data_IF_155818653911
#
_entry.id   IF_155818653911
#
_cell.length_a   1.000
_cell.length_b   1.000
_cell.length_c   1.000
_cell.angle_alpha   90.00
_cell.angle_beta   90.00
_cell.angle_gamma   90.00
#
_symmetry.space_group_name_H-M   'P 1'
#
loop_
_entity.id
_entity.type
_entity.pdbx_description
1 polymer ?
#
# COMPACT_ATOMS: atom_id res chain seq x y z
N UNK A 1 18.40 -18.96 1.41
CA UNK A 1 19.36 -19.20 0.92
C UNK A 1 18.93 -18.67 -1.02
N UNK A 2 20.42 -18.55 -1.21
CA UNK A 2 20.66 -18.30 -2.53
C UNK A 2 22.26 -19.19 -3.49
N UNK A 3 21.31 -19.99 -4.04
CA UNK A 3 21.74 -20.93 -5.12
C UNK A 3 22.66 -22.28 -3.95
N UNK A 4 21.69 -22.52 -3.19
CA UNK A 4 21.92 -23.26 -1.60
C UNK A 4 22.87 -23.10 -0.94
N UNK A 5 23.68 -21.42 -1.05
CA UNK A 5 24.37 -20.64 0.09
C UNK A 5 23.73 -20.12 1.10
N UNK A 6 23.77 -20.47 2.05
CA UNK A 6 23.35 -19.61 3.17
C UNK A 6 24.09 -17.93 3.61
N UNK A 7 23.34 -17.52 3.30
CA UNK A 7 23.94 -15.87 4.14
C UNK A 7 23.23 -15.12 4.72
N UNK A 8 23.57 -14.20 5.27
CA UNK A 8 22.31 -13.49 6.57
C UNK A 8 22.55 -11.78 6.21
N UNK A 9 21.98 -11.07 6.18
CA UNK A 9 21.89 -9.86 6.06
C UNK A 9 21.21 -9.54 7.29
N UNK A 10 21.81 -7.91 7.80
CA UNK A 10 20.80 -7.03 8.51
C UNK A 10 19.35 -6.34 7.44
N UNK A 11 18.36 -5.84 7.90
CA UNK A 11 17.18 -4.80 6.93
C UNK A 11 16.84 -4.23 8.82
N UNK A 12 16.30 -3.25 8.53
CA UNK A 12 15.20 -2.53 9.52
C UNK A 12 14.05 -2.54 8.34
N UNK A 13 14.06 -3.00 6.90
CA UNK A 13 12.47 -3.08 6.26
C UNK A 13 12.49 -4.60 6.11
N UNK A 14 11.49 -5.00 7.22
CA UNK A 14 10.73 -6.44 7.07
C UNK A 14 9.72 -6.90 6.65
N UNK A 15 9.40 -5.86 5.26
CA UNK A 15 8.15 -5.94 4.31
C UNK A 15 8.59 -7.15 3.92
N UNK A 16 7.57 -8.17 3.59
CA UNK A 16 8.10 -9.35 2.47
C UNK A 16 8.22 -9.06 1.20
N UNK A 17 7.82 -7.81 0.13
CA UNK A 17 8.38 -7.29 -0.49
C UNK A 17 9.67 -6.92 -0.72
N UNK A 18 10.16 -6.44 -0.04
CA UNK A 18 11.12 -6.10 0.48
C UNK A 18 12.25 -6.90 0.39
N UNK A 19 12.05 -8.37 0.92
CA UNK A 19 12.32 -9.41 1.46
C UNK A 19 12.68 -10.05 -0.08
N UNK A 20 12.02 -10.09 -0.79
CA UNK A 20 11.88 -10.62 -1.65
C UNK A 20 12.90 -9.94 -3.12
N UNK A 21 12.59 -8.37 -2.88
CA UNK A 21 13.66 -7.70 -3.51
C UNK A 21 15.06 -8.20 -3.39
N UNK A 22 15.03 -7.98 -2.01
CA UNK A 22 17.02 -7.97 -1.67
C UNK A 22 17.02 -9.99 -2.00
N UNK A 23 16.07 -10.71 -2.09
CA UNK A 23 16.36 -12.28 -2.70
C UNK A 23 17.20 -12.16 -4.10
N UNK A 24 15.82 -11.38 -4.86
CA UNK A 24 16.48 -11.38 -6.47
C UNK A 24 17.32 -10.75 -6.87
N UNK A 25 17.82 -9.33 -6.15
CA UNK A 25 18.86 -8.47 -6.10
C UNK A 25 20.16 -9.89 -5.72
N UNK A 26 20.28 -10.16 -4.58
CA UNK A 26 21.11 -11.10 -4.51
C UNK A 26 21.51 -12.31 -5.38
N UNK A 27 20.79 -12.88 -5.42
CA UNK A 27 20.61 -13.71 -6.77
C UNK A 27 20.99 -13.98 -8.51
N UNK A 28 20.90 -11.89 -8.24
CA UNK A 28 21.65 -11.50 -9.43
C UNK A 28 22.80 -11.25 -9.24
N UNK A 29 23.26 -10.25 -7.80
CA UNK A 29 24.76 -10.47 -7.90
C UNK A 29 25.50 -11.34 -7.79
N UNK A 30 24.95 -12.44 -7.47
CA UNK A 30 25.92 -13.71 -6.93
C UNK A 30 26.30 -14.38 -8.51
N UNK A 31 25.99 -13.48 -9.82
CA UNK A 31 25.78 -14.68 -11.12
C UNK A 31 27.32 -13.75 -11.33
N UNK A 32 27.67 -12.29 -10.89
CA UNK A 32 29.04 -11.59 -11.00
C UNK A 32 30.02 -11.22 -9.63
N UNK A 33 29.60 -11.60 -8.79
CA UNK A 33 30.34 -11.53 -7.48
C UNK A 33 29.98 -12.83 -6.72
N UNK A 34 30.70 -12.82 -5.45
CA UNK A 34 30.65 -13.46 -4.51
C UNK A 34 30.08 -13.34 -3.27
N UNK A 35 28.97 -13.29 -3.10
CA UNK A 35 27.92 -12.37 -2.07
C UNK A 35 28.15 -12.65 -0.79
N UNK A 36 28.84 -13.47 -0.02
CA UNK A 36 29.55 -14.09 0.86
C UNK A 36 30.34 -12.89 1.02
N UNK A 37 31.16 -12.39 0.44
CA UNK A 37 32.38 -11.15 0.45
C UNK A 37 31.33 -9.76 0.99
N UNK A 38 29.53 -9.58 0.88
CA UNK A 38 29.28 -8.74 0.61
C UNK A 38 29.08 -8.48 3.00
N UNK A 39 28.99 -7.10 3.02
CA UNK A 39 28.92 -6.62 4.61
C UNK A 39 27.46 -6.75 4.74
N UNK A 40 27.20 -7.82 6.18
CA UNK A 40 25.93 -7.78 6.62
C UNK A 40 25.35 -6.60 6.82
N UNK A 41 25.73 -5.78 6.84
CA UNK A 41 24.84 -4.63 6.84
C UNK A 41 24.71 -3.91 5.68
N UNK A 42 24.77 -4.13 4.66
CA UNK A 42 24.57 -4.43 3.00
C UNK A 42 23.01 -3.43 3.11
N UNK A 43 22.15 -4.08 3.70
CA UNK A 43 20.74 -3.88 3.60
C UNK A 43 20.16 -3.07 4.77
N UNK A 44 21.01 -2.93 5.67
CA UNK A 44 20.27 -2.21 6.59
C UNK A 44 19.44 -1.01 6.55
N UNK A 45 19.98 -0.11 5.85
CA UNK A 45 19.57 0.88 5.88
C UNK A 45 18.98 1.34 4.21
N UNK A 46 18.41 0.26 4.01
CA UNK A 46 18.03 0.03 1.89
C UNK A 46 16.31 1.17 2.60
N UNK A 47 16.41 2.09 1.82
CA UNK A 47 15.31 2.92 2.05
C UNK A 47 14.13 1.85 0.72
N UNK A 48 12.78 2.14 1.54
CA UNK A 48 11.42 1.90 0.07
C UNK A 48 11.84 3.30 -0.78
N UNK A 49 11.16 2.98 -2.07
CA UNK A 49 11.01 4.28 -2.72
C UNK A 49 9.85 5.20 -2.57
N UNK A 50 9.61 6.21 -2.46
CA UNK A 50 8.25 7.06 -2.17
C UNK A 50 7.14 6.23 -2.75
N UNK A 51 6.06 5.91 -2.36
CA UNK A 51 4.48 5.93 -2.69
C UNK A 51 4.52 4.09 -2.49
N UNK A 52 5.29 3.56 -1.88
CA UNK A 52 5.39 2.11 -1.79
C UNK A 52 5.61 1.29 -0.49
N UNK A 53 4.08 2.33 0.44
CA UNK A 53 4.12 1.31 1.86
C UNK A 53 4.62 2.48 2.77
N UNK A 54 4.85 3.87 2.40
CA UNK A 54 5.82 4.57 3.29
C UNK A 54 4.66 4.98 4.55
N UNK A 55 4.87 5.40 5.69
CA UNK A 55 4.19 5.33 6.81
C UNK A 55 4.79 6.65 7.16
N UNK A 56 4.12 8.08 6.78
CA UNK A 56 4.36 9.38 7.76
C UNK A 56 3.33 9.44 8.28
N UNK A 57 3.51 10.29 9.24
CA UNK A 57 2.90 11.31 10.12
C UNK A 57 2.58 12.55 9.67
N UNK A 58 1.15 13.17 9.66
CA UNK A 58 1.00 14.44 9.17
C UNK A 58 0.54 15.10 10.21
N UNK A 59 0.97 16.34 10.64
CA UNK A 59 0.39 17.52 11.48
C UNK A 59 -0.61 18.29 10.38
N UNK A 60 -2.26 18.08 10.59
CA UNK A 60 -3.23 19.15 10.30
C UNK A 60 -3.71 20.00 11.03
N UNK A 61 -3.55 21.40 10.94
CA UNK A 61 -4.06 22.23 12.06
C UNK A 61 -3.85 21.48 13.34
N UNK A 62 -5.44 20.78 14.04
CA UNK A 62 -4.91 20.74 15.31
C UNK A 62 -4.96 18.85 15.35
N UNK A 63 -4.95 18.34 14.07
CA UNK A 63 -4.94 16.63 14.23
C UNK A 63 -3.89 16.01 13.84
N UNK A 64 -3.52 14.90 14.07
CA UNK A 64 -2.09 14.02 13.90
C UNK A 64 -2.86 12.92 13.31
N UNK A 65 -2.89 12.68 11.75
CA UNK A 65 -2.71 11.13 11.12
C UNK A 65 -1.85 10.73 10.57
N UNK A 66 -1.78 9.43 10.53
CA UNK A 66 -1.03 8.57 9.97
C UNK A 66 -1.39 8.14 8.24
N UNK A 67 -0.55 8.64 7.53
CA UNK A 67 -0.55 8.39 6.05
C UNK A 67 0.32 7.12 5.61
N UNK A 68 -0.04 6.19 4.93
CA UNK A 68 0.20 5.32 4.26
C UNK A 68 0.03 5.59 2.65
N UNK A 69 0.95 5.95 1.92
CA UNK A 69 1.07 6.25 1.08
C UNK A 69 2.03 4.59 -0.32
N UNK A 70 0.68 4.42 -0.88
CA UNK A 70 1.13 3.52 -1.92
C UNK A 70 0.67 3.85 -3.39
N UNK A 71 1.48 5.10 -3.49
CA UNK A 71 0.46 5.83 -4.60
C UNK A 71 1.52 5.89 -5.96
N UNK A 72 2.43 4.90 -6.06
CA UNK A 72 3.81 4.74 -6.78
C UNK A 72 3.34 3.95 -8.33
N UNK A 73 2.37 2.39 -8.08
CA UNK A 73 2.03 2.09 -9.13
C UNK A 73 0.96 1.11 -8.70
N UNK A 74 -0.09 0.91 -9.09
CA UNK A 74 -1.22 -0.44 -8.61
C UNK A 74 -1.61 -0.71 -9.56
N UNK A 75 -1.53 -2.42 -9.45
CA UNK A 75 -1.96 -3.44 -10.14
C UNK A 75 -2.65 -4.07 -9.42
N UNK A 76 -3.80 -5.65 -9.60
CA UNK A 76 -4.58 -6.00 -8.94
C UNK A 76 -3.98 -6.70 -7.90
N UNK A 77 -2.90 -7.35 -7.92
CA UNK A 77 -2.12 -7.88 -6.61
C UNK A 77 -1.43 -7.19 -5.67
N UNK A 78 -0.48 -6.24 -6.05
CA UNK A 78 0.15 -5.01 -5.19
C UNK A 78 -0.97 -4.37 -4.89
N UNK A 79 -2.19 -4.37 -5.05
CA UNK A 79 -3.58 -3.57 -4.60
C UNK A 79 -3.76 -4.13 -2.81
N UNK A 80 -4.03 -5.54 -3.95
CA UNK A 80 -4.10 -6.62 -2.76
C UNK A 80 -3.48 -6.83 -1.51
N UNK A 81 -2.43 -7.08 -1.53
CA UNK A 81 -1.10 -6.68 -0.98
C UNK A 81 -1.31 -5.29 0.18
N UNK A 82 -1.31 -4.53 -0.39
CA UNK A 82 -1.45 -3.13 0.20
C UNK A 82 -2.55 -3.07 1.09
N UNK A 83 -3.90 -3.69 0.66
CA UNK A 83 -5.12 -3.49 1.45
C UNK A 83 -4.74 -4.49 2.97
N UNK A 84 -4.28 -5.67 2.63
CA UNK A 84 -4.30 -6.86 3.81
C UNK A 84 -2.96 -6.30 4.53
N UNK A 85 -1.79 -5.34 4.08
CA UNK A 85 -0.89 -5.37 5.05
C UNK A 85 -1.41 -3.40 5.84
N UNK A 86 -2.33 -3.10 5.11
CA UNK A 86 -3.07 -1.78 5.86
C UNK A 86 -3.96 -2.23 6.96
N UNK A 87 -4.75 -3.69 6.75
CA UNK A 87 -5.69 -3.93 7.31
C UNK A 87 -4.93 -4.41 8.52
N UNK A 88 -3.85 -5.34 8.97
CA UNK A 88 -3.12 -5.76 10.04
C UNK A 88 -2.31 -4.83 11.10
N UNK A 89 -2.72 -3.36 10.37
CA UNK A 89 -1.78 -2.18 11.58
C UNK A 89 -2.57 -2.20 12.05
N UNK A 90 -2.61 -1.83 13.37
CA UNK A 90 -3.40 -2.10 14.49
C UNK A 90 -3.84 -0.48 14.86
N UNK A 91 -4.98 -0.63 14.90
CA UNK A 91 -5.26 0.84 15.03
C UNK A 91 -6.43 0.99 16.48
N UNK A 92 -5.83 0.86 17.29
CA UNK A 92 -6.65 1.24 18.74
C UNK A 92 -7.04 2.33 18.50
N UNK A 93 -8.11 2.70 18.77
CA UNK A 93 -9.30 3.77 18.41
C UNK A 93 -9.34 5.14 17.50
N UNK A 94 -8.72 4.26 16.42
CA UNK A 94 -8.96 5.41 15.42
C UNK A 94 -9.42 4.55 14.09
N UNK A 95 -9.93 5.13 13.21
CA UNK A 95 -10.74 4.67 11.96
C UNK A 95 -9.43 4.58 10.88
N UNK A 96 -10.04 3.75 9.36
CA UNK A 96 -9.28 3.51 8.80
C UNK A 96 -9.97 4.19 7.47
N UNK A 97 -9.38 4.69 6.83
CA UNK A 97 -9.71 5.65 5.79
C UNK A 97 -9.05 5.20 4.05
N UNK A 98 -10.07 4.53 3.78
CA UNK A 98 -8.94 4.22 2.23
C UNK A 98 -9.41 5.38 0.89
N UNK A 99 -8.27 6.02 0.38
CA UNK A 99 -8.67 6.83 -1.01
C UNK A 99 -8.06 5.76 -2.30
N UNK A 100 -8.92 5.23 -3.31
CA UNK A 100 -8.81 4.60 -4.41
C UNK A 100 -8.38 5.38 -5.71
N UNK A 101 -7.30 5.31 -6.30
CA UNK A 101 -7.44 5.90 -7.94
C UNK A 101 -7.78 4.42 -8.95
N UNK A 102 -7.90 5.01 -10.10
CA UNK A 102 -7.79 3.85 -11.28
C UNK A 102 -6.21 3.09 -10.88
N UNK A 103 -6.62 1.86 -11.46
CA UNK A 103 -5.18 0.87 -11.62
C UNK A 103 -5.15 0.54 -13.25
N UNK A 104 -4.31 1.72 -13.40
CA UNK A 104 -4.05 2.04 -15.34
C UNK A 104 -3.54 0.56 -15.67
N UNK A 105 -3.40 0.26 -17.22
CA UNK A 105 -2.66 -0.52 -18.09
C UNK A 105 -3.34 -1.73 -17.91
N UNK A 106 -4.24 -1.66 -17.39
CA UNK A 106 -5.34 -3.46 -17.40
C UNK A 106 -6.80 -3.80 -18.60
N UNK A 107 -6.32 -2.71 -19.67
CA UNK A 107 -6.75 -2.87 -20.70
C UNK A 107 -8.55 -3.25 -20.81
N UNK A 108 -8.59 -4.36 -21.75
CA UNK A 108 -10.44 -4.91 -21.25
C UNK A 108 -10.64 -5.29 -20.24
N UNK A 109 -9.63 -5.46 -19.22
CA UNK A 109 -9.78 -6.15 -18.09
C UNK A 109 -10.13 -5.58 -17.03
N UNK A 110 -10.04 -4.13 -17.02
CA UNK A 110 -9.95 -2.94 -16.37
C UNK A 110 -11.40 -3.00 -15.45
N UNK A 111 -12.45 -3.10 -15.80
CA UNK A 111 -13.65 -3.12 -15.08
C UNK A 111 -13.43 -4.15 -14.13
N UNK A 112 -13.55 -5.24 -15.05
CA UNK A 112 -13.66 -7.31 -14.15
C UNK A 112 -12.97 -6.77 -12.96
N UNK A 113 -11.31 -6.63 -12.88
CA UNK A 113 -10.08 -6.15 -12.20
C UNK A 113 -10.88 -5.11 -10.92
N UNK A 114 -11.39 -3.99 -11.27
CA UNK A 114 -11.72 -2.78 -10.04
C UNK A 114 -13.03 -3.77 -9.72
N UNK A 115 -13.88 -4.22 -9.93
CA UNK A 115 -14.95 -4.78 -9.10
C UNK A 115 -14.81 -6.20 -8.32
N UNK A 116 -13.84 -6.45 -8.88
CA UNK A 116 -12.74 -7.27 -7.56
C UNK A 116 -12.47 -7.25 -6.29
N UNK A 117 -11.86 -5.83 -6.47
CA UNK A 117 -11.07 -5.00 -5.28
C UNK A 117 -12.62 -5.15 -4.56
N UNK A 118 -13.33 -4.69 -4.69
CA UNK A 118 -14.62 -4.64 -3.60
C UNK A 118 -15.23 -5.74 -2.70
N UNK A 119 -14.33 -7.23 -2.89
CA UNK A 119 -14.82 -7.99 -2.29
C UNK A 119 -13.90 -8.37 -1.36
N UNK A 120 -12.19 -7.85 -1.74
CA UNK A 120 -11.22 -7.80 -0.79
C UNK A 120 -11.64 -6.82 0.35
N UNK A 121 -12.10 -5.48 -0.42
CA UNK A 121 -11.84 -4.53 0.79
C UNK A 121 -12.90 -4.35 1.76
N UNK A 122 -14.21 -5.49 1.37
CA UNK A 122 -15.61 -5.82 1.91
C UNK A 122 -15.10 -6.55 3.53
N UNK A 123 -13.96 -7.53 3.50
CA UNK A 123 -13.51 -8.55 4.19
C UNK A 123 -12.42 -7.67 5.45
N UNK A 124 -11.76 -6.89 4.72
CA UNK A 124 -11.20 -5.94 5.58
C UNK A 124 -11.79 -4.33 6.79
N UNK A 125 -11.18 -4.39 8.11
CA UNK A 125 -11.36 -3.91 9.24
C UNK A 125 -11.55 -2.39 8.58
N UNK A 126 -11.26 -1.80 7.23
CA UNK A 126 -11.31 -0.68 6.67
C UNK A 126 -12.69 0.28 6.96
N UNK A 127 -12.97 0.91 7.29
CA UNK A 127 -14.24 2.12 8.03
C UNK A 127 -15.08 2.29 6.80
N UNK A 128 -13.76 3.65 6.11
CA UNK A 128 -14.47 4.66 4.74
C UNK A 128 -13.70 4.48 3.86
N UNK A 129 -14.39 4.20 2.71
CA UNK A 129 -13.29 4.10 1.18
C UNK A 129 -13.82 5.49 -0.02
N UNK A 130 -13.24 5.87 -0.30
CA UNK A 130 -13.38 7.06 -1.46
C UNK A 130 -12.39 6.55 -2.52
N UNK A 131 -13.17 7.38 -3.44
CA UNK A 131 -12.55 6.69 -4.81
C UNK A 131 -12.78 7.77 -5.75
N UNK A 132 -11.38 8.21 -6.45
CA UNK A 132 -11.78 8.83 -7.84
C UNK A 132 -10.58 8.20 -9.74
N UNK A 133 -11.89 8.40 -10.48
CA UNK A 133 -11.44 7.94 -11.41
C UNK A 133 -12.54 7.29 -12.20
N UNK A 134 -12.25 6.78 -13.36
CA UNK A 134 -13.20 6.12 -13.90
C UNK A 134 -13.91 4.69 -13.82
N UNK A 135 -12.59 4.06 -13.44
CA UNK A 135 -13.04 2.39 -13.39
C UNK A 135 -13.46 1.91 -11.91
N UNK A 136 -12.39 2.71 -11.12
CA UNK A 136 -12.51 2.73 -9.52
C UNK A 136 -14.03 2.47 -9.14
N UNK A 137 -14.99 3.35 -9.89
CA UNK A 137 -16.32 3.14 -10.04
C UNK A 137 -17.05 1.75 -9.11
N UNK A 138 -16.29 0.63 -10.09
CA UNK A 138 -16.90 -0.10 -9.99
C UNK A 138 -16.48 -0.87 -8.38
N UNK A 139 -15.22 -0.48 -8.41
CA UNK A 139 -14.85 -0.93 -6.55
C UNK A 139 -15.89 -0.42 -6.07
N UNK A 140 -16.46 0.81 -6.44
CA UNK A 140 -17.16 1.54 -5.20
C UNK A 140 -18.34 1.03 -5.20
N UNK A 141 -19.46 0.99 -5.95
CA UNK A 141 -20.88 -0.04 -6.51
C UNK A 141 -20.44 -1.31 -5.75
N UNK A 142 -19.43 -1.99 -5.72
CA UNK A 142 -19.61 -3.07 -5.16
C UNK A 142 -19.27 -3.10 -3.23
N UNK A 143 -19.23 -2.36 -2.77
CA UNK A 143 -18.64 -2.20 -1.78
C UNK A 143 -19.92 -2.48 -0.77
N UNK A 144 -20.02 -2.62 1.03
CA UNK A 144 -21.34 -2.76 1.64
C UNK A 144 -21.33 -1.49 1.81
N UNK A 145 -22.41 -0.95 2.34
CA UNK A 145 -22.79 0.12 2.19
C UNK A 145 -22.54 0.82 4.05
N UNK A 146 -21.69 0.44 4.43
CA UNK A 146 -21.11 1.27 5.77
C UNK A 146 -19.80 1.64 5.73
N UNK A 147 -19.23 0.93 4.47
CA UNK A 147 -17.61 1.32 4.01
C UNK A 147 -17.57 2.19 2.88
N UNK A 148 -18.59 2.45 2.37
CA UNK A 148 -19.13 4.04 1.27
C UNK A 148 -19.00 4.98 1.59
N UNK A 149 -18.29 5.75 1.31
CA UNK A 149 -18.03 7.13 1.80
C UNK A 149 -18.30 8.34 0.48
N UNK A 150 -17.43 8.39 -0.21
CA UNK A 150 -17.70 9.26 -1.54
C UNK A 150 -17.33 8.92 -2.78
N UNK A 151 -17.60 8.92 -3.69
CA UNK A 151 -16.58 9.22 -4.94
C UNK A 151 -16.38 10.96 -5.14
N UNK A 152 -15.14 11.08 -5.42
CA UNK A 152 -14.31 12.08 -5.64
C UNK A 152 -14.04 12.99 -7.13
N UNK A 153 -14.50 14.19 -7.35
CA UNK A 153 -14.48 14.15 -8.88
C UNK A 153 -13.45 14.97 -8.85
N UNK A 154 -12.76 15.25 -8.41
CA UNK A 154 -11.43 15.98 -8.49
C UNK A 154 -10.23 15.60 -7.14
N UNK A 155 -8.85 16.11 -6.86
CA UNK A 155 -7.97 15.60 -6.20
C UNK A 155 -7.94 17.14 -5.15
N UNK A 156 -8.58 17.80 -5.40
CA UNK A 156 -8.84 18.67 -4.33
C UNK A 156 -9.45 18.44 -2.82
N UNK A 157 -10.51 17.67 -3.44
CA UNK A 157 -11.98 17.63 -2.21
C UNK A 157 -11.19 16.24 -1.39
N UNK A 158 -9.89 15.95 -1.86
CA UNK A 158 -9.26 14.71 -0.62
C UNK A 158 -8.79 15.82 0.72
N UNK A 159 -8.58 16.93 0.45
CA UNK A 159 -8.64 18.19 1.66
C UNK A 159 -9.14 18.16 2.20
N UNK A 160 -10.82 18.50 1.86
CA UNK A 160 -12.07 19.04 2.43
C UNK A 160 -12.40 17.77 3.30
N UNK A 161 -11.63 16.39 2.83
CA UNK A 161 -12.39 15.43 3.36
C UNK A 161 -11.31 15.39 4.62
N UNK A 162 -10.21 15.04 4.72
CA UNK A 162 -9.33 15.25 5.49
C UNK A 162 -9.86 15.95 6.58
N UNK A 163 -10.07 17.34 6.35
CA UNK A 163 -10.33 17.76 7.16
C UNK A 163 -11.60 17.91 8.25
N UNK A 164 -12.86 17.01 7.21
CA UNK A 164 -13.78 17.07 8.12
C UNK A 164 -14.27 15.96 8.52
N UNK A 165 -13.52 14.46 7.89
CA UNK A 165 -14.01 13.35 8.40
C UNK A 165 -13.04 12.64 9.02
N UNK A 166 -12.05 12.80 8.97
CA UNK A 166 -10.69 12.46 9.65
C UNK A 166 -10.71 13.08 11.30
N UNK A 167 -10.18 12.29 12.17
CA UNK A 167 -9.76 12.31 13.67
C UNK A 167 -8.44 12.09 13.77
N UNK A 168 -8.63 13.06 15.57
CA UNK A 168 -7.15 13.03 15.99
C UNK A 168 -6.38 11.35 15.78
N UNK A 169 -5.02 11.28 15.47
CA UNK A 169 -4.11 10.04 15.39
C UNK A 169 -5.40 8.51 14.43
N UNK A 170 -6.49 8.89 13.44
CA UNK A 170 -6.89 8.83 12.45
C UNK A 170 -5.72 8.09 11.13
#
# INVERSE_FOLDING_TARGET
KVNGMHVSFYSNNINKSNQYNILATLASLNLYTNIKKLKKNTFLNLKTPSGRGDVSKINLKNKKIYLVDETYNSNPLSLKTALENYDKINSKNSKKYLVLGDMLELGKHSVKQHRLISKIINKTKINQVYVIGKYIKETFKGLKSNKKAKILNNKFRIIDLINKDLNNND
#
